data_IF_668062808319
#
_entry.id   IF_668062808319
#
_cell.length_a   1.000
_cell.length_b   1.000
_cell.length_c   1.000
_cell.angle_alpha   90.00
_cell.angle_beta   90.00
_cell.angle_gamma   90.00
#
_symmetry.space_group_name_H-M   'P 1'
#
loop_
_entity.id
_entity.type
_entity.pdbx_description
1 polymer ?
#
# COMPACT_ATOMS: atom_id res chain seq x y z
N UNK A 1 13.06 -13.93 8.25
CA UNK A 1 13.64 -12.99 8.93
C UNK A 1 13.25 -11.85 8.37
N UNK A 2 12.71 -11.24 9.58
CA UNK A 2 12.39 -9.85 9.38
C UNK A 2 13.68 -8.71 9.14
N UNK A 3 13.45 -7.31 8.59
CA UNK A 3 14.79 -6.37 7.72
C UNK A 3 14.86 -5.65 9.14
N UNK A 4 15.96 -5.03 9.41
CA UNK A 4 15.97 -4.38 10.23
C UNK A 4 15.37 -2.28 9.55
N UNK A 5 14.92 -1.35 9.91
CA UNK A 5 15.12 -0.25 9.36
C UNK A 5 15.93 0.07 8.54
N UNK A 6 16.95 -0.44 9.27
CA UNK A 6 18.45 0.17 8.39
C UNK A 6 19.07 -0.70 7.33
N UNK A 7 18.10 -2.22 7.15
CA UNK A 7 17.95 -2.72 6.48
C UNK A 7 17.02 -2.47 5.01
N UNK A 8 15.81 -1.78 5.81
CA UNK A 8 15.17 -1.70 4.40
C UNK A 8 15.52 -0.06 3.58
N UNK A 9 16.25 0.33 4.47
CA UNK A 9 16.89 1.99 3.50
C UNK A 9 18.20 1.20 3.14
N UNK A 10 18.83 0.45 2.90
CA UNK A 10 19.77 -0.29 2.50
C UNK A 10 19.73 -0.82 0.70
N UNK A 11 18.03 -1.61 1.21
CA UNK A 11 17.64 -1.87 -0.08
C UNK A 11 16.74 -1.00 -0.95
N UNK A 12 16.68 0.02 -0.46
CA UNK A 12 15.78 1.16 -1.44
C UNK A 12 16.85 1.30 -2.35
N UNK A 13 15.64 1.56 -3.66
CA UNK A 13 16.04 1.66 -5.41
C UNK A 13 16.66 0.29 -5.84
N UNK A 14 16.68 -0.60 -5.16
CA UNK A 14 16.88 -1.63 -5.28
C UNK A 14 15.74 -2.87 -5.60
N UNK A 15 15.91 -3.91 -4.30
CA UNK A 15 14.68 -4.83 -3.85
C UNK A 15 13.90 -4.17 -3.39
N UNK A 16 13.74 -3.14 -2.87
CA UNK A 16 12.44 -2.50 -2.20
C UNK A 16 12.23 -0.84 -2.86
N UNK A 17 11.18 -0.68 -3.59
CA UNK A 17 10.68 0.80 -3.98
C UNK A 17 9.80 1.18 -3.48
N UNK A 18 9.73 2.47 -3.05
CA UNK A 18 9.24 3.28 -2.11
C UNK A 18 8.93 4.60 -2.21
N UNK A 19 7.63 4.86 -3.23
CA UNK A 19 7.85 6.63 -3.83
C UNK A 19 6.00 6.54 -3.55
N UNK A 20 6.47 7.88 -2.62
CA UNK A 20 7.41 8.79 -1.75
C UNK A 20 7.95 8.15 -0.84
N UNK A 21 9.44 7.89 -0.30
CA UNK A 21 10.09 7.60 0.72
C UNK A 21 10.38 8.74 1.92
N UNK A 22 9.66 8.65 2.73
CA UNK A 22 9.96 9.54 3.82
C UNK A 22 10.57 8.76 5.09
N UNK A 23 11.95 9.16 5.30
CA UNK A 23 13.02 8.38 6.49
C UNK A 23 11.83 8.70 7.76
N UNK A 24 11.15 9.85 8.12
CA UNK A 24 10.18 9.45 9.70
C UNK A 24 9.58 8.61 9.45
N UNK A 25 8.96 7.90 8.69
CA UNK A 25 8.58 6.92 8.76
C UNK A 25 8.95 5.73 9.17
N UNK A 26 9.94 5.50 8.94
CA UNK A 26 11.17 4.46 8.62
C UNK A 26 10.94 4.09 10.73
N UNK A 27 10.56 2.72 10.97
CA UNK A 27 10.58 1.98 12.25
C UNK A 27 12.28 1.03 12.42
N UNK A 28 12.39 0.97 13.71
CA UNK A 28 13.21 -0.39 13.70
C UNK A 28 13.04 -1.83 12.50
N UNK A 29 11.85 -2.12 12.09
CA UNK A 29 11.85 -3.16 11.60
C UNK A 29 11.05 -3.01 10.68
N UNK A 30 10.22 -1.99 10.12
CA UNK A 30 8.99 -1.57 9.15
C UNK A 30 9.12 0.06 8.99
N UNK A 31 8.08 0.12 7.95
CA UNK A 31 7.86 1.30 7.55
C UNK A 31 6.31 1.76 7.26
N UNK A 32 6.14 2.77 7.63
CA UNK A 32 4.48 3.33 8.50
C UNK A 32 4.29 3.52 6.92
N UNK A 33 2.87 3.01 6.37
CA UNK A 33 2.05 3.59 5.47
C UNK A 33 0.84 4.29 5.88
N UNK A 34 0.67 5.11 4.51
CA UNK A 34 -0.15 6.28 4.78
C UNK A 34 -1.95 5.59 3.83
N UNK A 35 -3.15 6.04 4.05
CA UNK A 35 -4.47 5.46 3.86
C UNK A 35 -4.33 6.45 2.08
N UNK A 36 -4.78 6.30 1.30
CA UNK A 36 -4.83 6.85 -0.19
C UNK A 36 -6.17 7.83 0.16
N UNK A 37 -6.09 9.02 -0.80
CA UNK A 37 -7.13 9.62 -0.83
C UNK A 37 -8.43 9.00 -1.76
N UNK A 38 -8.55 7.95 -1.63
CA UNK A 38 -9.70 6.80 -2.56
C UNK A 38 -9.79 5.48 -1.96
N UNK A 39 -11.35 5.45 -2.28
CA UNK A 39 -12.01 3.97 -1.87
C UNK A 39 -12.64 3.28 -2.81
N UNK A 40 -12.50 1.97 -2.94
CA UNK A 40 -13.67 1.30 -3.63
C UNK A 40 -14.65 0.73 -3.41
N UNK A 41 -15.63 0.62 -3.66
CA UNK A 41 -16.97 0.24 -3.27
C UNK A 41 -17.56 -1.01 -4.10
N UNK A 42 -17.83 -1.91 -4.28
CA UNK A 42 -18.27 -2.95 -5.68
C UNK A 42 -19.96 -2.56 -5.17
N UNK A 43 -20.67 -2.69 -6.19
CA UNK A 43 -21.81 -2.46 -6.48
C UNK A 43 -22.98 -3.53 -6.59
N UNK A 44 -22.29 -4.85 -6.77
CA UNK A 44 -22.57 -5.99 -7.41
C UNK A 44 -22.99 -6.50 -5.79
N UNK A 45 -24.50 -7.19 -5.76
CA UNK A 45 -24.81 -7.83 -3.98
C UNK A 45 -23.89 -9.66 -4.46
N UNK A 46 -23.67 -9.75 -5.48
CA UNK A 46 -22.86 -11.38 -5.21
C UNK A 46 -21.79 -11.13 -6.30
N UNK A 47 -20.33 -11.62 -6.16
CA UNK A 47 -19.10 -11.56 -6.89
C UNK A 47 -18.91 -12.29 -7.44
N UNK A 48 -18.97 -12.83 -8.65
CA UNK A 48 -18.45 -13.50 -9.72
C UNK A 48 -16.96 -13.44 -9.98
N UNK A 49 -16.04 -14.21 -9.33
CA UNK A 49 -14.37 -13.83 -9.98
C UNK A 49 -14.18 -14.40 -11.15
N UNK A 50 -15.07 -14.95 -11.93
CA UNK A 50 -14.89 -14.79 -13.15
C UNK A 50 -14.68 -14.14 -14.03
N UNK A 51 -15.33 -13.08 -13.53
CA UNK A 51 -16.20 -12.06 -14.22
C UNK A 51 -15.66 -10.42 -13.45
N UNK A 52 -14.99 -9.14 -14.10
CA UNK A 52 -14.94 -8.11 -13.32
C UNK A 52 -16.16 -8.00 -12.74
N UNK A 53 -15.89 -7.74 -11.72
CA UNK A 53 -17.07 -7.12 -10.87
C UNK A 53 -17.48 -5.62 -10.81
N UNK A 54 -18.48 -5.11 -11.05
CA UNK A 54 -18.74 -3.86 -10.59
C UNK A 54 -18.13 -3.02 -9.73
N UNK A 55 -17.06 -2.10 -9.60
CA UNK A 55 -16.99 -0.88 -8.83
C UNK A 55 -17.00 0.32 -9.14
N UNK A 56 -17.40 1.12 -8.00
CA UNK A 56 -17.34 2.84 -7.65
C UNK A 56 -16.08 2.79 -6.72
N UNK A 57 -14.98 4.17 -7.71
CA UNK A 57 -14.37 4.98 -6.45
C UNK A 57 -15.22 6.25 -5.80
N UNK A 58 -14.80 6.22 -4.65
CA UNK A 58 -14.87 7.29 -3.64
C UNK A 58 -13.70 8.41 -3.00
N UNK A 59 -13.67 9.36 -2.97
CA UNK A 59 -12.89 10.07 -2.71
C UNK A 59 -13.01 10.65 -1.21
N UNK A 60 -12.06 10.15 -0.21
CA UNK A 60 -11.90 10.12 1.49
C UNK A 60 -11.10 11.55 1.45
N UNK A 61 -11.65 12.82 2.41
CA UNK A 61 -10.59 13.46 2.83
C UNK A 61 -9.50 13.49 3.76
#
# INVERSE_FOLDING_TARGET
>A
MILSGLEIKRQLGGNIHIDPFDESKLNPNSYNLALHDELMVYEELVLDMRKANRVRRIAIP
#
